data_IF_587041044082
#
_entry.id   IF_587041044082
#
_cell.length_a   1.000
_cell.length_b   1.000
_cell.length_c   1.000
_cell.angle_alpha   90.00
_cell.angle_beta   90.00
_cell.angle_gamma   90.00
#
_symmetry.space_group_name_H-M   'P 1'
#
loop_
_entity.id
_entity.type
_entity.pdbx_description
1 polymer ?
#
# COMPACT_ATOMS: atom_id res chain seq x y z
N UNK A 1 16.29 9.45 -8.85
CA UNK A 1 16.20 7.61 -9.05
C UNK A 1 16.27 6.78 -8.24
N UNK A 2 17.25 6.33 -7.54
CA UNK A 2 17.46 5.52 -6.65
C UNK A 2 16.54 5.14 -5.44
N UNK A 3 15.72 5.81 -5.14
CA UNK A 3 14.91 5.89 -3.68
C UNK A 3 13.68 5.39 -4.03
N UNK A 4 12.98 5.33 -4.82
CA UNK A 4 11.74 4.76 -5.11
C UNK A 4 11.92 3.00 -5.39
N UNK A 5 13.11 3.16 -6.97
CA UNK A 5 13.21 1.73 -6.70
C UNK A 5 13.55 1.10 -5.64
N UNK A 6 14.46 0.91 -4.88
CA UNK A 6 14.56 0.54 -3.21
C UNK A 6 13.40 0.58 -2.58
N UNK A 7 12.42 1.51 -2.48
CA UNK A 7 11.33 1.16 -2.04
C UNK A 7 10.33 0.36 -2.53
N UNK A 8 10.37 0.24 -3.70
CA UNK A 8 9.80 -1.19 -4.46
C UNK A 8 9.94 -1.96 -4.39
N UNK A 9 11.69 -2.11 -4.02
CA UNK A 9 12.58 -3.31 -4.29
C UNK A 9 11.60 -4.37 -2.44
N UNK A 10 11.74 -3.12 -2.13
CA UNK A 10 11.68 -3.95 -0.39
C UNK A 10 10.54 -4.38 -0.27
N UNK A 11 9.82 -3.43 -0.57
CA UNK A 11 8.04 -4.06 -0.99
C UNK A 11 8.04 -5.58 -1.52
N UNK A 12 8.59 -5.79 -2.51
CA UNK A 12 8.57 -6.90 -2.86
C UNK A 12 9.19 -7.97 -2.19
N UNK A 13 9.89 -7.45 -1.41
CA UNK A 13 10.94 -8.65 -0.60
C UNK A 13 9.76 -8.63 1.01
N UNK A 14 9.26 -7.76 1.05
CA UNK A 14 8.08 -8.00 2.05
C UNK A 14 6.87 -9.06 1.29
N UNK A 15 6.14 -8.55 0.47
CA UNK A 15 5.14 -9.42 -0.34
C UNK A 15 5.66 -10.92 -0.48
N UNK A 16 6.83 -11.77 -0.89
CA UNK A 16 7.46 -12.43 -0.48
C UNK A 16 7.22 -13.27 1.00
N UNK A 17 7.96 -12.75 1.85
CA UNK A 17 8.14 -12.97 3.22
C UNK A 17 6.32 -13.01 3.86
N UNK A 18 5.91 -12.34 3.64
CA UNK A 18 4.37 -12.55 3.76
C UNK A 18 3.90 -14.22 3.00
N UNK A 19 3.91 -14.09 1.92
CA UNK A 19 3.29 -15.09 1.16
C UNK A 19 3.96 -16.35 1.25
N UNK A 20 5.55 -16.58 1.47
CA UNK A 20 5.85 -17.38 2.80
C UNK A 20 5.22 -18.03 4.07
N UNK A 21 4.86 -16.93 5.01
CA UNK A 21 4.31 -16.96 6.07
C UNK A 21 2.86 -17.48 5.84
N UNK A 22 1.99 -17.03 4.61
CA UNK A 22 0.86 -17.59 4.79
C UNK A 22 0.75 -19.55 3.60
N UNK A 23 1.90 -19.74 3.29
CA UNK A 23 1.50 -21.09 2.64
C UNK A 23 1.69 -21.77 4.01
N UNK A 24 2.63 -21.84 4.95
CA UNK A 24 2.51 -22.16 6.27
C UNK A 24 0.67 -22.36 6.75
N UNK A 25 0.26 -21.09 6.88
CA UNK A 25 -0.78 -20.72 7.43
C UNK A 25 -1.90 -21.85 6.82
N UNK A 26 -2.27 -22.09 4.93
CA UNK A 26 -2.92 -23.02 4.51
C UNK A 26 -2.37 -24.77 4.52
N UNK A 27 -0.93 -24.59 4.75
CA UNK A 27 -0.49 -25.74 5.73
C UNK A 27 -0.91 -26.34 6.80
N UNK A 28 -1.20 -25.60 7.74
CA UNK A 28 -1.38 -25.65 9.09
C UNK A 28 -3.40 -25.85 9.11
N UNK A 29 -3.91 -25.07 7.98
CA UNK A 29 -5.40 -25.13 7.59
C UNK A 29 -6.02 -26.66 7.11
N UNK A 30 -4.78 -27.01 6.44
CA UNK A 30 -5.27 -28.54 5.85
C UNK A 30 -4.80 -29.67 6.73
N UNK A 31 -4.49 -29.55 8.05
CA UNK A 31 -4.10 -30.27 9.22
C UNK A 31 -2.84 -31.06 8.57
N UNK A 32 -1.82 -30.43 7.79
CA UNK A 32 -0.51 -31.10 7.43
C UNK A 32 0.82 -30.43 8.13
N UNK A 33 0.66 -31.88 9.04
CA UNK A 33 1.92 -31.80 9.98
C UNK A 33 3.26 -30.92 9.06
N UNK A 34 3.43 -30.64 9.95
CA UNK A 34 4.43 -29.08 10.05
C UNK A 34 6.18 -29.97 10.69
N UNK A 35 7.33 -29.86 9.50
CA UNK A 35 8.57 -30.14 10.55
C UNK A 35 8.86 -28.62 10.83
N UNK A 36 10.22 -29.27 11.63
CA UNK A 36 10.62 -28.35 12.58
C UNK A 36 11.59 -26.83 11.39
N UNK A 37 11.38 -27.26 10.60
CA UNK A 37 12.05 -26.40 9.63
C UNK A 37 10.92 -25.71 8.72
N UNK A 38 9.61 -26.22 8.71
CA UNK A 38 8.59 -24.90 8.07
C UNK A 38 8.01 -24.00 9.08
N UNK A 39 8.24 -24.61 10.20
CA UNK A 39 7.94 -23.61 11.93
C UNK A 39 8.88 -22.62 11.61
N UNK A 40 10.21 -22.97 11.68
CA UNK A 40 11.50 -21.84 11.86
C UNK A 40 10.87 -20.81 10.77
N UNK A 41 11.08 -21.44 9.33
CA UNK A 41 10.78 -20.63 8.02
C UNK A 41 9.49 -19.98 8.62
N UNK A 42 8.35 -20.44 9.01
CA UNK A 42 7.29 -19.23 9.36
C UNK A 42 7.71 -18.10 10.37
N UNK A 43 8.34 -18.41 11.28
CA UNK A 43 8.82 -17.61 12.31
C UNK A 43 9.63 -16.53 11.74
N UNK A 44 10.40 -17.00 10.53
CA UNK A 44 11.57 -16.25 10.34
C UNK A 44 11.01 -15.11 9.08
N UNK A 45 9.65 -15.81 8.26
CA UNK A 45 9.36 -14.95 7.44
C UNK A 45 8.41 -13.91 7.94
N UNK A 46 7.55 -14.29 9.09
CA UNK A 46 6.90 -13.75 9.77
C UNK A 46 7.49 -11.86 10.36
N UNK A 47 9.02 -12.31 10.92
CA UNK A 47 9.97 -11.42 11.85
C UNK A 47 10.22 -10.37 10.38
N UNK A 48 10.96 -11.05 9.39
CA UNK A 48 11.48 -10.82 8.38
C UNK A 48 9.98 -9.57 7.63
N UNK A 49 8.88 -9.88 7.85
CA UNK A 49 7.86 -9.31 7.16
C UNK A 49 7.71 -7.98 7.85
N UNK A 50 7.39 -8.38 9.36
CA UNK A 50 7.53 -7.01 10.03
C UNK A 50 8.68 -6.39 10.27
N UNK A 51 9.81 -6.36 9.81
CA UNK A 51 11.00 -5.86 9.49
C UNK A 51 10.96 -5.26 8.87
N UNK A 52 10.77 -5.47 7.33
CA UNK A 52 10.62 -4.71 6.08
C UNK A 52 9.57 -3.71 6.27
N UNK A 53 8.15 -4.12 6.52
CA UNK A 53 7.10 -3.14 6.85
C UNK A 53 7.72 -1.80 7.81
N UNK A 54 8.39 -2.18 9.00
CA UNK A 54 8.91 -1.04 9.37
C UNK A 54 10.29 -0.04 8.83
N UNK A 55 11.04 -0.62 7.28
CA UNK A 55 11.30 0.18 7.37
C UNK A 55 10.72 0.41 6.07
N UNK A 56 9.96 -0.08 5.68
CA UNK A 56 8.94 1.11 4.46
C UNK A 56 7.97 2.24 5.44
N UNK A 57 7.55 2.04 6.35
CA UNK A 57 6.89 2.69 7.23
C UNK A 57 7.96 4.26 7.80
N UNK A 58 9.14 3.93 7.32
CA UNK A 58 10.25 5.18 7.77
C UNK A 58 10.54 5.67 6.50
N UNK A 59 10.57 5.06 5.65
CA UNK A 59 10.94 5.96 3.97
C UNK A 59 8.89 6.54 3.69
N UNK A 60 8.17 6.04 4.03
CA UNK A 60 6.90 6.58 4.45
C UNK A 60 7.05 8.35 4.64
N UNK A 61 6.91 7.86 6.42
CA UNK A 61 7.57 8.92 7.05
C UNK A 61 8.44 10.38 6.09
N UNK A 62 9.71 10.16 6.08
CA UNK A 62 9.74 11.07 4.84
C UNK A 62 9.87 11.43 3.61
N UNK A 63 8.79 10.09 2.89
CA UNK A 63 7.97 10.45 1.48
C UNK A 63 7.29 12.10 2.22
N UNK A 64 6.53 11.52 3.53
CA UNK A 64 5.36 12.39 3.96
C UNK A 64 5.88 14.17 4.35
N UNK A 65 7.29 13.84 5.04
CA UNK A 65 7.66 15.10 5.25
C UNK A 65 8.93 15.98 4.16
N UNK A 66 8.87 15.31 3.05
CA UNK A 66 8.93 15.66 1.55
C UNK A 66 7.85 16.38 0.85
N UNK A 67 7.12 15.66 0.32
CA UNK A 67 5.73 16.41 0.18
C UNK A 67 4.59 17.63 1.01
N UNK A 68 5.17 17.76 2.23
CA UNK A 68 4.58 18.67 3.28
C UNK A 68 5.85 19.90 2.43
N UNK A 69 7.04 19.05 2.39
CA UNK A 69 8.13 20.36 2.05
C UNK A 69 7.65 20.98 1.11
N UNK A 70 7.57 20.30 -0.25
CA UNK A 70 7.13 20.57 -1.68
C UNK A 70 5.82 21.17 -1.79
N UNK A 71 4.97 21.32 -0.96
CA UNK A 71 3.87 22.40 -1.05
C UNK A 71 4.18 23.56 -0.25
N UNK A 72 4.74 23.67 1.38
CA UNK A 72 4.86 24.86 1.77
C UNK A 72 5.60 25.63 0.28
N UNK A 73 6.70 25.23 -0.23
CA UNK A 73 7.22 25.53 -1.46
C UNK A 73 6.57 26.35 -2.96
N UNK A 74 5.26 26.02 -2.22
CA UNK A 74 4.40 25.65 -3.47
C UNK A 74 4.67 25.32 -4.83
N UNK A 75 5.93 24.26 -5.17
CA UNK A 75 6.28 23.67 -6.17
C UNK A 75 5.07 22.58 -6.51
N UNK A 76 4.08 23.04 -6.87
CA UNK A 76 2.83 21.79 -7.15
C UNK A 76 3.28 21.43 -8.30
N UNK A 77 4.00 21.50 -9.47
CA UNK A 77 4.55 20.51 -10.19
C UNK A 77 5.39 19.63 -10.28
N UNK A 78 6.04 19.89 -9.26
CA UNK A 78 7.31 18.58 -8.67
C UNK A 78 6.72 17.56 -7.44
N UNK A 79 5.33 18.11 -6.79
CA UNK A 79 4.46 17.01 -6.27
C UNK A 79 3.61 16.28 -7.35
N UNK A 80 3.08 16.36 -8.30
CA UNK A 80 2.56 15.81 -9.71
C UNK A 80 3.29 14.72 -10.12
N UNK A 81 4.50 15.47 -10.20
CA UNK A 81 6.08 14.44 -10.58
C UNK A 81 6.05 12.91 -9.89
N UNK A 82 6.26 13.84 -8.62
CA UNK A 82 6.78 12.52 -7.67
C UNK A 82 5.11 11.61 -7.45
N UNK A 83 4.54 12.07 -7.28
CA UNK A 83 2.96 11.28 -7.17
C UNK A 83 2.97 10.33 -8.02
N UNK A 84 2.77 10.84 -9.56
CA UNK A 84 2.50 9.91 -10.94
C UNK A 84 4.05 9.20 -10.29
N UNK A 85 4.86 9.26 -10.35
CA UNK A 85 6.42 8.21 -10.02
C UNK A 85 6.09 7.20 -9.19
N UNK A 86 5.42 7.56 -7.98
CA UNK A 86 5.21 6.62 -6.82
C UNK A 86 4.50 5.60 -7.13
N UNK A 87 3.20 6.44 -7.71
CA UNK A 87 1.57 5.51 -7.62
C UNK A 87 2.18 4.73 -8.58
N UNK A 88 2.31 4.77 -9.64
CA UNK A 88 2.96 4.25 -11.18
C UNK A 88 3.80 2.85 -10.85
N UNK A 89 4.68 3.27 -10.19
CA UNK A 89 5.63 2.25 -9.19
C UNK A 89 5.07 1.34 -8.84
N UNK A 90 4.08 1.40 -7.62
CA UNK A 90 3.27 0.97 -7.12
C UNK A 90 2.17 0.04 -7.38
N UNK A 91 1.79 0.59 -7.92
CA UNK A 91 0.46 -0.58 -9.18
C UNK A 91 0.49 -1.77 -9.08
N UNK A 92 1.95 -2.64 -9.52
CA UNK A 92 2.29 -3.44 -9.77
C UNK A 92 2.53 -4.57 -8.38
N UNK A 93 3.44 -3.78 -7.44
CA UNK A 93 3.22 -4.13 -5.92
C UNK A 93 1.36 -4.68 -5.42
N UNK A 94 1.04 -3.27 -5.26
CA UNK A 94 -0.25 -3.76 -5.34
C UNK A 94 -0.95 -4.81 -6.09
N UNK A 95 -1.39 -5.04 -6.86
CA UNK A 95 -2.10 -5.97 -7.69
C UNK A 95 -1.32 -7.26 -7.25
N UNK A 96 -0.31 -7.46 -6.85
CA UNK A 96 0.14 -8.72 -6.65
C UNK A 96 -0.11 -8.89 -5.22
N UNK A 97 -0.31 -7.61 -4.07
CA UNK A 97 -0.86 -7.53 -3.12
C UNK A 97 -2.11 -8.14 -2.81
N UNK A 98 -3.06 -7.54 -3.28
CA UNK A 98 -4.12 -8.33 -3.82
C UNK A 98 -4.38 -9.42 -3.80
N UNK A 99 -3.89 -10.02 -4.84
CA UNK A 99 -4.09 -11.14 -5.23
C UNK A 99 -3.85 -12.53 -4.31
N UNK A 100 -2.82 -11.93 -3.56
CA UNK A 100 -2.21 -12.90 -2.43
C UNK A 100 -3.07 -12.86 -1.29
N UNK A 101 -3.02 -11.80 -0.85
CA UNK A 101 -3.90 -11.73 0.62
C UNK A 101 -5.37 -12.21 -0.23
N UNK A 102 -6.13 -12.06 -1.10
CA UNK A 102 -7.01 -12.81 -1.48
C UNK A 102 -7.37 -14.36 -1.76
N UNK A 103 -5.94 -14.60 -2.31
CA UNK A 103 -6.01 -16.29 -2.57
C UNK A 103 -6.06 -17.00 -1.48
N UNK A 104 -5.35 -16.38 -0.41
CA UNK A 104 -4.84 -16.60 1.10
C UNK A 104 -6.16 -16.81 1.63
N UNK A 105 -6.86 -15.58 1.60
CA UNK A 105 -8.03 -15.65 2.88
C UNK A 105 -9.24 -16.63 2.00
N UNK A 106 -9.46 -16.89 1.08
CA UNK A 106 -10.13 -17.75 0.08
C UNK A 106 -9.57 -19.23 0.27
N UNK A 107 -8.44 -19.76 0.81
CA UNK A 107 -8.35 -20.78 0.74
C UNK A 107 -7.73 -21.30 1.58
N UNK A 108 -7.96 -19.97 3.30
CA UNK A 108 -7.65 -20.50 4.54
C UNK A 108 -9.47 -20.93 5.25
N UNK A 109 -10.23 -19.97 4.54
CA UNK A 109 -11.90 -19.75 5.00
C UNK A 109 -12.49 -21.25 4.19
N UNK A 110 -12.11 -21.73 2.73
CA UNK A 110 -12.65 -22.81 2.67
C UNK A 110 -12.40 -23.79 3.00
N UNK A 111 -10.59 -24.35 3.74
CA UNK A 111 -10.31 -25.37 4.46
C UNK A 111 -10.67 -25.40 5.56
N UNK A 112 -11.02 -24.20 6.60
CA UNK A 112 -11.38 -24.30 7.70
C UNK A 112 -12.92 -24.08 7.93
N UNK A 113 -13.27 -24.13 7.16
CA UNK A 113 -15.31 -23.81 7.40
C UNK A 113 -15.26 -22.22 7.87
N UNK A 114 -14.48 -21.65 7.83
CA UNK A 114 -14.63 -20.26 8.35
C UNK A 114 -14.03 -20.41 10.23
N UNK A 115 -13.94 -21.20 10.55
CA UNK A 115 -13.11 -21.31 12.00
C UNK A 115 -11.77 -20.95 12.51
N UNK A 116 -10.67 -21.09 11.35
CA UNK A 116 -9.97 -20.02 11.38
C UNK A 116 -9.75 -18.79 11.59
N UNK A 117 -10.78 -18.16 11.33
CA UNK A 117 -11.08 -16.22 12.09
C UNK A 117 -10.85 -16.46 13.39
N UNK A 118 -11.25 -17.72 14.08
CA UNK A 118 -10.84 -17.47 15.55
C UNK A 118 -9.74 -18.14 16.36
N UNK A 119 -9.11 -18.39 15.28
CA UNK A 119 -7.57 -19.14 15.65
C UNK A 119 -6.28 -17.56 15.59
N UNK A 120 -5.50 -18.28 16.35
CA UNK A 120 -4.16 -17.38 16.62
C UNK A 120 -3.71 -16.61 15.46
N UNK A 121 -3.46 -17.71 13.91
CA UNK A 121 -2.97 -17.09 12.48
C UNK A 121 -3.81 -16.24 12.33
N UNK A 122 -5.00 -15.67 12.89
CA UNK A 122 -5.82 -14.58 12.08
C UNK A 122 -5.06 -13.07 12.74
N UNK A 123 -3.72 -12.84 13.62
CA UNK A 123 -3.47 -11.51 14.33
C UNK A 123 -2.49 -11.51 13.30
N UNK A 124 -1.54 -12.16 12.88
CA UNK A 124 -0.12 -11.92 12.02
C UNK A 124 -1.39 -11.76 10.80
N UNK A 125 -2.22 -12.36 10.22
CA UNK A 125 -2.83 -11.76 9.17
C UNK A 125 -3.33 -10.65 9.14
N UNK A 126 -3.75 -10.27 9.84
CA UNK A 126 -4.75 -8.84 10.13
C UNK A 126 -3.47 -7.58 9.65
N UNK A 127 -2.17 -7.86 10.89
CA UNK A 127 -1.09 -7.05 11.28
C UNK A 127 -0.63 -6.70 9.69
N UNK A 128 -0.79 -7.45 9.25
CA UNK A 128 0.09 -7.56 8.07
C UNK A 128 -0.99 -6.80 6.85
N UNK A 129 -2.44 -6.66 7.36
CA UNK A 129 -3.23 -5.88 5.88
C UNK A 129 -3.11 -4.82 6.86
N UNK A 130 -3.08 -4.88 8.11
CA UNK A 130 -2.83 -3.36 9.07
C UNK A 130 -1.78 -3.00 7.89
N UNK A 131 -0.55 -3.40 8.09
CA UNK A 131 0.89 -2.26 7.14
C UNK A 131 0.47 -2.16 6.00
N UNK A 132 -0.45 -3.18 5.01
CA UNK A 132 -0.49 -2.70 4.22
C UNK A 132 -1.26 -1.32 3.45
N UNK A 133 -2.39 -1.12 4.49
CA UNK A 133 -3.06 -0.44 4.48
C UNK A 133 -2.05 1.37 4.88
N UNK A 134 -1.37 1.16 6.05
CA UNK A 134 -0.12 2.28 5.80
C UNK A 134 0.39 2.50 5.05
N UNK A 135 0.54 1.75 3.87
CA UNK A 135 1.60 1.86 3.18
C UNK A 135 0.61 2.65 2.17
N UNK A 136 -0.57 2.31 1.83
CA UNK A 136 -1.56 3.13 0.77
C UNK A 136 -1.38 4.32 1.54
N UNK A 137 -1.95 4.42 2.48
CA UNK A 137 -2.51 6.19 3.46
C UNK A 137 -1.27 7.17 3.32
N UNK A 138 0.42 6.32 3.62
CA UNK A 138 1.42 7.10 3.64
C UNK A 138 1.73 7.89 2.30
N UNK A 139 1.57 6.80 1.24
CA UNK A 139 1.86 7.10 -0.49
C UNK A 139 0.96 7.80 -0.89
N UNK A 140 -0.27 8.11 -0.73
CA UNK A 140 -0.99 9.13 -0.68
C UNK A 140 -1.27 10.35 -0.46
N UNK A 141 0.01 10.87 0.65
CA UNK A 141 0.43 12.01 1.28
C UNK A 141 0.95 12.95 -0.39
N UNK A 142 1.44 12.65 -1.15
CA UNK A 142 1.52 13.70 -2.07
C UNK A 142 0.57 13.51 -3.08
N UNK A 143 -0.35 12.66 -3.56
CA UNK A 143 -1.89 12.87 -3.85
C UNK A 143 -2.85 13.95 -3.22
N UNK A 144 -2.63 13.87 -1.58
CA UNK A 144 -3.44 14.34 -1.12
C UNK A 144 -2.67 16.58 -1.05
N UNK A 145 -1.71 16.34 -0.82
CA UNK A 145 -0.57 17.79 -0.94
C UNK A 145 -1.18 18.40 -2.45
N UNK A 146 -0.79 17.58 -3.43
CA UNK A 146 -1.33 18.20 -4.47
C UNK A 146 -2.81 18.61 -4.67
N UNK A 147 -3.82 17.44 -4.65
CA UNK A 147 -5.35 17.95 -4.62
C UNK A 147 -5.36 19.62 -3.34
N UNK A 148 -5.13 19.19 -2.26
CA UNK A 148 -4.60 20.52 -1.66
C UNK A 148 -4.44 22.08 -2.12
N UNK A 149 -3.60 21.32 -2.66
CA UNK A 149 -2.44 22.82 -3.65
C UNK A 149 -3.57 23.12 -4.32
N UNK A 150 -4.10 22.53 -5.51
CA UNK A 150 -5.11 23.23 -6.42
C UNK A 150 -6.18 23.64 -5.99
N UNK A 151 -6.84 23.46 -4.55
CA UNK A 151 -7.73 24.07 -3.97
C UNK A 151 -7.56 24.87 -3.60
N UNK A 152 -6.12 25.38 -2.83
CA UNK A 152 -5.92 26.97 -2.68
C UNK A 152 -5.57 27.90 -3.42
N UNK A 153 -5.39 27.06 -4.65
CA UNK A 153 -5.27 27.91 -6.10
C UNK A 153 -6.67 28.20 -6.91
N UNK A 154 -7.53 28.13 -6.31
CA UNK A 154 -9.03 27.96 -6.56
C UNK A 154 -9.43 27.40 -7.89
N UNK A 155 -8.49 26.33 -8.13
CA UNK A 155 -8.72 25.28 -9.12
C UNK A 155 -10.04 24.59 -9.16
N UNK A 156 -10.36 24.02 -7.73
CA UNK A 156 -11.07 22.74 -7.47
C UNK A 156 -12.09 23.02 -6.40
N UNK A 157 -13.58 22.81 -6.02
CA UNK A 157 -14.27 22.97 -5.47
C UNK A 157 -14.12 22.27 -4.17
N UNK A 158 -14.65 22.38 -2.69
CA UNK A 158 -14.46 21.73 -1.65
C UNK A 158 -14.76 20.51 -2.09
N UNK A 159 -16.31 20.50 -2.27
CA UNK A 159 -16.90 19.06 -2.65
C UNK A 159 -15.72 18.30 -3.43
N UNK A 160 -15.24 18.12 -4.54
CA UNK A 160 -14.33 17.46 -5.38
C UNK A 160 -12.88 17.63 -4.44
N UNK A 161 -12.49 18.01 -3.70
CA UNK A 161 -11.79 17.77 -2.72
C UNK A 161 -12.07 16.31 -1.99
N UNK A 162 -13.16 16.69 -1.16
CA UNK A 162 -13.31 15.75 0.20
C UNK A 162 -13.48 14.21 -0.82
N UNK A 163 -14.12 14.36 -2.12
CA UNK A 163 -14.37 13.33 -2.63
C UNK A 163 -12.88 12.34 -3.45
N UNK A 164 -11.82 13.23 -3.72
CA UNK A 164 -10.64 13.24 -4.49
C UNK A 164 -9.88 12.87 -3.52
N UNK A 165 -9.89 13.08 -2.26
CA UNK A 165 -8.96 12.62 -0.97
C UNK A 165 -9.56 11.45 -0.20
N UNK A 166 -11.00 10.94 -0.28
CA UNK A 166 -11.39 9.94 0.01
C UNK A 166 -11.41 8.96 -0.44
N UNK A 167 -11.39 9.06 -1.90
CA UNK A 167 -10.88 7.83 -3.08
C UNK A 167 -9.40 7.72 -3.13
N UNK A 168 -8.66 8.06 -2.16
CA UNK A 168 -7.33 8.33 -2.06
C UNK A 168 -6.33 7.22 -0.99
N UNK A 169 -7.75 6.83 -0.39
CA UNK A 169 -7.67 5.92 0.60
C UNK A 169 -8.12 4.44 0.39
N UNK A 170 -8.65 4.45 -1.07
CA UNK A 170 -9.39 3.41 -1.23
C UNK A 170 -8.39 2.93 -2.57
N UNK A 171 -7.66 1.90 -2.18
CA UNK A 171 -6.51 0.88 -3.11
C UNK A 171 -7.34 1.21 -4.77
N UNK A 172 -8.25 0.74 -4.96
CA UNK A 172 -8.54 0.33 -6.40
C UNK A 172 -8.95 2.12 -6.84
N UNK A 173 -9.84 2.68 -6.23
CA UNK A 173 -10.22 4.29 -6.36
C UNK A 173 -9.44 5.01 -6.56
N UNK A 174 -7.72 4.89 -6.04
CA UNK A 174 -6.74 5.91 -5.91
C UNK A 174 -5.99 5.66 -7.04
N UNK A 175 -5.81 4.71 -7.90
CA UNK A 175 -5.37 5.14 -8.85
C UNK A 175 -6.72 5.60 -9.82
N UNK A 176 -7.51 5.48 -9.92
CA UNK A 176 -8.84 6.34 -10.92
C UNK A 176 -8.77 7.10 -10.24
N UNK A 177 -8.64 7.77 -9.46
CA UNK A 177 -8.67 9.18 -8.77
C UNK A 177 -7.55 9.72 -9.36
N UNK A 178 -6.02 9.06 -9.23
CA UNK A 178 -5.30 9.67 -9.83
C UNK A 178 -5.14 10.38 -11.35
N UNK A 179 -5.60 8.74 -11.85
CA UNK A 179 -5.86 9.25 -13.61
C UNK A 179 -6.91 9.98 -13.76
N UNK A 180 -7.80 9.96 -13.17
CA UNK A 180 -8.47 10.93 -13.11
C UNK A 180 -7.98 12.93 -12.91
N UNK A 181 -7.60 12.84 -12.11
CA UNK A 181 -6.52 13.98 -11.60
C UNK A 181 -5.63 14.45 -12.86
N UNK A 182 -5.63 13.27 -13.29
CA UNK A 182 -4.19 13.64 -14.34
C UNK A 182 -5.33 14.28 -15.70
N UNK A 183 -6.23 13.38 -16.23
CA UNK A 183 -6.57 13.27 -17.78
C UNK A 183 -7.60 14.55 -17.56
N UNK A 184 -8.22 15.74 -16.68
CA UNK A 184 -8.65 16.64 -15.97
C UNK A 184 -8.05 17.91 -17.13
N UNK A 185 -8.86 17.65 -18.21
CA UNK A 185 -8.18 18.79 -19.54
C UNK A 185 -8.36 20.06 -19.10
N UNK A 186 -9.59 20.46 -17.96
CA UNK A 186 -10.01 21.49 -17.48
C UNK A 186 -8.71 22.39 -16.73
N UNK A 187 -8.15 21.48 -16.25
CA UNK A 187 -6.84 21.75 -15.37
C UNK A 187 -5.84 22.09 -16.49
N UNK A 188 -5.40 21.90 -17.61
CA UNK A 188 -4.22 22.54 -18.37
C UNK A 188 -4.72 23.87 -19.36
N UNK A 189 -6.48 24.27 -18.76
CA UNK A 189 -6.61 25.38 -20.18
C UNK A 189 -6.39 26.79 -19.69
N UNK A 190 -5.34 26.70 -18.62
CA UNK A 190 -5.47 27.93 -17.85
C UNK A 190 -3.36 28.27 -18.53
N UNK A 191 -2.55 27.69 -19.28
CA UNK A 191 -1.23 28.03 -19.69
C UNK A 191 -1.56 28.30 -21.10
#
# INVERSE_FOLDING_TARGET
MKKTQILVFILYFYIIAVAVMFIRAIYFALEIDGNLFSDALFDLSFILSIMLAMFVLVFLVFGIYRSFQLFSENETEKLKVEMKRLKFSLIPFYIINFIVYFSVFILVVVATRGFILFTSFVFPFLLQIGFTYLIVAGTSSYGIFYVYSRYKSNHIKVDKVIILVLLQFFFILDIVSTIIILKDKEINRIL
#
